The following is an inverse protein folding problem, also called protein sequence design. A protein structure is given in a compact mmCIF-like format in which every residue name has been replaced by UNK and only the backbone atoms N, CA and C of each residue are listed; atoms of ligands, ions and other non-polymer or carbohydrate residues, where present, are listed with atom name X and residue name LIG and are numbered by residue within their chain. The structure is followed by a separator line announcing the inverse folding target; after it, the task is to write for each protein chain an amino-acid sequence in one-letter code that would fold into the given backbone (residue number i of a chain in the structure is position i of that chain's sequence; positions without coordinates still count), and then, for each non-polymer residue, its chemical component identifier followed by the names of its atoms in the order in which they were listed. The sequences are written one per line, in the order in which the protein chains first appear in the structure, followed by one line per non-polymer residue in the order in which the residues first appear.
data_IF_658032835515
#
_entry.id   IF_658032835515
#
_cell.length_a   1.000
_cell.length_b   1.000
_cell.length_c   1.000
_cell.angle_alpha   90.00
_cell.angle_beta   90.00
_cell.angle_gamma   90.00
#
_symmetry.space_group_name_H-M   'P 1'
#
loop_
_entity.id
_entity.type
_entity.pdbx_description
1 polymer ?
#
# COMPACT_ATOMS: atom_id res chain seq x y z
N UNK A 1 28.70 12.02 15.93
CA UNK A 1 28.06 11.01 15.79
C UNK A 1 27.30 11.16 14.82
N UNK A 2 27.63 10.77 13.32
CA UNK A 2 26.66 11.22 12.10
C UNK A 2 25.82 9.50 11.97
N UNK A 3 24.96 9.51 12.22
CA UNK A 3 24.01 8.51 11.84
C UNK A 3 22.46 8.85 11.70
N UNK A 4 21.68 8.64 10.72
CA UNK A 4 20.34 8.13 10.77
C UNK A 4 19.20 8.67 10.97
N UNK A 5 18.98 10.52 10.48
CA UNK A 5 18.53 11.42 10.25
C UNK A 5 17.52 11.11 8.82
N UNK A 6 17.78 10.57 7.96
CA UNK A 6 17.05 10.78 6.87
C UNK A 6 16.35 9.11 6.23
N UNK A 7 16.12 8.33 6.77
CA UNK A 7 15.13 7.41 6.52
C UNK A 7 14.18 7.11 7.45
N UNK A 8 13.84 7.89 8.18
CA UNK A 8 12.21 7.75 9.11
C UNK A 8 10.79 7.92 8.07
N UNK A 9 10.68 6.73 7.58
CA UNK A 9 9.39 6.67 6.88
C UNK A 9 8.53 7.59 7.33
N UNK A 10 7.65 8.07 6.77
CA UNK A 10 6.85 9.56 6.64
C UNK A 10 4.99 8.71 7.54
N UNK A 11 5.80 8.29 8.68
CA UNK A 11 4.86 7.55 9.48
C UNK A 11 4.41 5.89 8.82
N UNK A 12 3.84 5.06 9.32
CA UNK A 12 3.16 3.87 9.44
C UNK A 12 2.34 4.16 7.96
N UNK A 13 1.95 4.21 7.00
CA UNK A 13 0.96 4.62 6.25
C UNK A 13 0.94 3.29 5.22
N UNK A 14 -0.07 3.07 5.21
CA UNK A 14 -0.62 1.71 4.31
C UNK A 14 -1.44 2.33 3.75
N UNK A 15 -1.40 1.13 2.01
CA UNK A 15 -3.17 1.34 0.83
C UNK A 15 -3.88 1.37 1.44
N UNK A 16 -4.57 2.12 1.30
CA UNK A 16 -6.21 1.73 1.64
C UNK A 16 -7.05 0.16 1.09
N UNK A 17 -6.29 0.27 0.22
CA UNK A 17 -6.93 -1.10 -0.71
C UNK A 17 -6.07 -1.84 -0.73
N UNK A 18 -5.13 -2.12 -0.29
CA UNK A 18 -4.04 -3.77 -0.41
C UNK A 18 -3.52 -3.93 1.01
N UNK A 19 -3.75 -2.63 1.70
CA UNK A 19 -2.53 -2.73 2.79
C UNK A 19 -0.92 -2.67 2.56
N UNK A 20 -0.19 -2.35 1.47
CA UNK A 20 0.99 -2.15 1.58
C UNK A 20 1.76 -0.79 1.78
N UNK A 21 2.56 -1.31 2.34
CA UNK A 21 3.38 0.46 2.70
C UNK A 21 3.78 1.23 1.84
N UNK A 22 4.41 0.47 0.15
CA UNK A 22 4.69 0.77 -1.04
C UNK A 22 3.94 1.74 -1.50
N UNK A 23 3.71 2.83 -0.54
CA UNK A 23 3.12 4.40 -1.11
C UNK A 23 4.44 4.98 -1.29
N UNK A 24 4.31 5.98 -2.27
CA UNK A 24 5.25 7.37 -2.81
C UNK A 24 4.35 8.21 -2.91
N UNK A 25 4.58 9.22 -2.38
CA UNK A 25 4.32 10.94 -3.06
C UNK A 25 4.29 11.39 -4.06
N UNK A 26 2.93 11.65 -4.80
CA UNK A 26 2.98 11.71 -6.25
C UNK A 26 2.84 13.50 -6.50
N UNK A 27 2.37 14.02 -5.85
CA UNK A 27 1.80 15.51 -5.80
C UNK A 27 1.96 16.19 -4.04
N UNK A 28 2.49 17.49 -4.23
CA UNK A 28 2.27 18.19 -2.35
C UNK A 28 2.21 19.97 -2.94
N UNK A 29 2.21 20.17 -2.12
CA UNK A 29 2.01 21.73 -1.46
C UNK A 29 0.28 22.53 -1.83
N UNK A 30 -0.10 23.52 -2.57
CA UNK A 30 -1.27 23.64 -2.51
C UNK A 30 -2.34 22.91 -3.19
N UNK A 31 -2.04 21.97 -3.40
CA UNK A 31 -3.40 21.60 -3.95
C UNK A 31 -3.49 19.71 -3.39
N UNK A 32 -2.98 19.69 -1.77
CA UNK A 32 -3.18 18.92 -0.88
C UNK A 32 -2.18 17.12 -1.06
N UNK A 33 -2.17 16.24 0.00
CA UNK A 33 -0.76 15.54 -0.35
C UNK A 33 -1.64 14.27 -1.63
N UNK A 34 -1.30 13.49 -2.51
CA UNK A 34 -1.75 12.78 -2.82
C UNK A 34 -0.30 11.01 -2.70
N UNK A 35 -1.17 10.03 -2.63
CA UNK A 35 -0.64 8.87 -2.33
C UNK A 35 -0.72 7.39 -3.48
N UNK A 36 0.53 7.13 -4.22
CA UNK A 36 0.19 6.39 -5.28
C UNK A 36 1.10 4.94 -5.05
N UNK A 37 0.28 4.09 -4.70
CA UNK A 37 0.69 2.34 -4.51
C UNK A 37 1.19 1.45 -5.78
N UNK A 38 2.53 1.44 -5.22
CA UNK A 38 3.42 0.53 -6.54
C UNK A 38 2.48 -0.74 -6.65
N UNK A 39 1.72 -1.44 -5.75
CA UNK A 39 1.31 -2.95 -5.78
C UNK A 39 0.32 -3.00 -5.96
N UNK A 40 -0.77 -2.19 -6.42
CA UNK A 40 -2.23 -2.37 -6.44
C UNK A 40 -2.44 -0.79 -7.31
N UNK A 41 -1.53 -0.04 -7.79
CA UNK A 41 -2.14 1.03 -8.19
C UNK A 41 -2.80 2.33 -7.88
N UNK A 42 -3.61 1.97 -6.33
CA UNK A 42 -4.18 3.07 -5.91
C UNK A 42 -3.31 4.69 -5.91
N UNK A 43 -4.34 5.89 -6.13
CA UNK A 43 -4.21 6.97 -6.34
C UNK A 43 -4.56 7.62 -5.75
N UNK A 44 -4.84 8.15 -4.85
CA UNK A 44 -5.61 9.16 -3.79
C UNK A 44 -4.90 9.94 -2.82
N UNK A 45 -5.86 10.71 -1.83
CA UNK A 45 -5.24 11.52 -0.94
C UNK A 45 -5.20 10.61 0.50
N UNK A 46 -6.44 9.19 0.69
CA UNK A 46 -6.10 8.74 1.70
C UNK A 46 -5.15 7.71 1.55
N UNK A 47 -4.91 7.22 3.13
CA UNK A 47 -3.93 6.20 3.25
C UNK A 47 -4.45 5.75 4.50
N UNK A 48 -4.07 4.51 5.02
CA UNK A 48 -3.97 3.59 6.99
C UNK A 48 -2.73 4.09 7.80
N UNK A 49 -3.39 4.38 8.44
CA UNK A 49 -2.23 4.85 9.82
C UNK A 49 -2.41 3.48 10.62
N UNK A 50 -1.14 2.64 10.77
CA UNK A 50 -1.12 1.70 11.37
C UNK A 50 -1.55 0.78 11.09
N UNK A 51 -0.58 -0.83 11.27
CA UNK A 51 -0.27 -1.72 10.96
C UNK A 51 -1.72 -2.80 11.27
N UNK A 52 -2.40 -3.02 11.54
CA UNK A 52 -3.20 -3.40 12.07
C UNK A 52 -4.09 -3.79 10.82
N UNK A 53 -5.01 -3.01 10.25
CA UNK A 53 -5.85 -3.15 9.13
C UNK A 53 -4.80 -3.03 7.53
N UNK A 54 -3.87 -2.66 7.78
CA UNK A 54 -3.57 -2.65 6.74
C UNK A 54 -2.34 -4.30 6.26
N UNK A 55 -2.16 -5.26 7.57
CA UNK A 55 -2.00 -6.59 7.75
C UNK A 55 -3.09 -7.25 7.22
N UNK A 56 -4.84 -7.13 7.66
CA UNK A 56 -5.46 -7.87 7.16
C UNK A 56 -6.26 -7.44 5.88
N UNK A 57 -6.25 -6.09 5.37
CA UNK A 57 -6.05 -6.09 3.86
C UNK A 57 -5.15 -7.01 2.89
N UNK A 58 -4.03 -6.70 3.59
CA UNK A 58 -2.94 -7.63 3.16
C UNK A 58 -3.12 -9.02 2.86
N UNK A 59 -3.95 -9.84 3.51
CA UNK A 59 -4.29 -11.25 3.72
C UNK A 59 -5.42 -11.41 2.90
N UNK A 60 -6.34 -10.66 2.96
CA UNK A 60 -7.32 -10.35 2.04
C UNK A 60 -7.14 -10.63 0.77
N UNK A 61 -5.88 -9.53 0.40
CA UNK A 61 -5.48 -9.60 -1.02
C UNK A 61 -4.94 -10.65 -1.57
N UNK A 62 -3.79 -11.24 -0.80
CA UNK A 62 -3.38 -12.52 -0.64
C UNK A 62 -4.12 -13.60 -1.75
N UNK A 63 -5.69 -13.59 -0.31
CA UNK A 63 -6.15 -14.94 -0.82
C UNK A 63 -6.61 -14.94 -1.74
N UNK A 64 -7.66 -13.77 -2.18
CA UNK A 64 -7.78 -13.12 -3.41
C UNK A 64 -7.08 -13.49 -4.75
N UNK A 65 -6.21 -13.22 -4.88
CA UNK A 65 -5.14 -13.78 -5.97
C UNK A 65 -4.94 -15.03 -6.08
N UNK A 66 -4.73 -15.96 -4.78
CA UNK A 66 -4.54 -17.27 -4.69
C UNK A 66 -5.92 -18.18 -5.48
N UNK A 67 -7.08 -17.75 -5.29
CA UNK A 67 -8.52 -18.23 -5.86
C UNK A 67 -8.32 -17.96 -7.16
N UNK A 68 -7.89 -16.77 -7.70
CA UNK A 68 -7.70 -16.56 -9.13
C UNK A 68 -7.10 -17.30 -10.09
N UNK A 69 -5.52 -17.23 -9.22
CA UNK A 69 -4.92 -18.16 -9.66
C UNK A 69 -5.37 -19.74 -9.96
N UNK A 70 -6.42 -20.38 -8.86
CA UNK A 70 -6.48 -21.63 -9.03
C UNK A 70 -7.54 -21.86 -9.79
N UNK A 71 -8.26 -20.91 -9.87
CA UNK A 71 -9.50 -20.80 -11.43
C UNK A 71 -8.73 -21.14 -12.49
N UNK A 72 -7.69 -19.84 -13.05
CA UNK A 72 -7.15 -19.97 -14.26
C UNK A 72 -6.42 -21.01 -14.68
N UNK A 73 -6.44 -22.09 -14.05
CA UNK A 73 -5.29 -23.58 -13.58
C UNK A 73 -6.15 -24.61 -14.41
N UNK A 74 -7.85 -24.40 -13.74
CA UNK A 74 -8.88 -25.26 -14.34
C UNK A 74 -9.28 -25.27 -15.63
N UNK A 75 -9.21 -24.19 -16.31
CA UNK A 75 -9.62 -24.01 -17.40
C UNK A 75 -9.13 -24.26 -18.65
N UNK A 76 -7.63 -24.84 -18.84
CA UNK A 76 -6.86 -25.40 -19.47
C UNK A 76 -7.47 -27.01 -19.61
#
# INVERSE_FOLDING_TARGET
MVEEESHRPLGDIFCPECGSSRLYYFLGLKAGHIYVCKDCGYHGPVVIEGSEIAEELQRKRIKEIKEKRSKANNED
#
